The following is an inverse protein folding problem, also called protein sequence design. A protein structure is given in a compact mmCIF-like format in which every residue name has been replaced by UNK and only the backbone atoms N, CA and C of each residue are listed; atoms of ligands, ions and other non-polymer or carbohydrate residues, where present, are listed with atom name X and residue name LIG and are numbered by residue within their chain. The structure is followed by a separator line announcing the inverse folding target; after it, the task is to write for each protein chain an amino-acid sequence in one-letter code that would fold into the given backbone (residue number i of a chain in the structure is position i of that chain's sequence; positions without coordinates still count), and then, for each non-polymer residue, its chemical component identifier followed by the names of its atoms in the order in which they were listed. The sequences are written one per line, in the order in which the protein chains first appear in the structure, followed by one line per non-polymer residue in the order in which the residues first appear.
data_IF_400898099206
#
_entry.id   IF_400898099206
#
_cell.length_a   1.000
_cell.length_b   1.000
_cell.length_c   1.000
_cell.angle_alpha   90.00
_cell.angle_beta   90.00
_cell.angle_gamma   90.00
#
_symmetry.space_group_name_H-M   'P 1'
#
loop_
_entity.id
_entity.type
_entity.pdbx_description
1 polymer ?
#
# COMPACT_ATOMS: atom_id res chain seq x y z
N UNK A 1 -15.54 -3.26 -12.42
CA UNK A 1 -14.83 -2.27 -11.84
C UNK A 1 -14.07 -2.85 -10.82
N UNK A 2 -12.63 -2.62 -11.00
CA UNK A 2 -11.33 -3.49 -10.17
C UNK A 2 -10.77 -2.95 -8.66
N UNK A 3 -11.65 -1.50 -8.66
CA UNK A 3 -11.19 -1.09 -7.32
C UNK A 3 -11.90 -1.47 -6.51
N UNK A 4 -13.43 -1.99 -6.32
CA UNK A 4 -14.16 -2.38 -5.48
C UNK A 4 -14.19 -4.28 -5.26
N UNK A 5 -13.26 -4.57 -6.07
CA UNK A 5 -13.09 -6.03 -5.59
C UNK A 5 -11.92 -6.11 -4.75
N UNK A 6 -10.77 -5.16 -5.34
CA UNK A 6 -10.15 -4.96 -4.17
C UNK A 6 -9.83 -4.33 -2.78
N UNK A 7 -11.02 -3.62 -2.46
CA UNK A 7 -11.84 -2.81 -1.42
C UNK A 7 -12.18 -4.31 -0.20
N UNK A 8 -13.29 -4.99 -1.35
CA UNK A 8 -13.72 -6.07 -0.81
C UNK A 8 -12.35 -7.48 -0.27
N UNK A 9 -11.48 -7.49 -1.05
CA UNK A 9 -10.21 -8.35 -0.67
C UNK A 9 -10.03 -7.78 0.75
N UNK A 10 -9.18 -6.64 1.02
CA UNK A 10 -8.51 -6.02 2.11
C UNK A 10 -10.13 -6.06 3.27
N UNK A 11 -11.08 -6.22 2.99
CA UNK A 11 -11.96 -5.80 3.99
C UNK A 11 -12.51 -7.25 4.82
N UNK A 12 -12.25 -7.90 3.75
CA UNK A 12 -12.25 -9.89 4.31
C UNK A 12 -11.06 -10.20 5.42
N UNK A 13 -9.91 -9.40 5.18
CA UNK A 13 -8.58 -9.78 6.01
C UNK A 13 -8.28 -11.41 5.39
N UNK A 14 -8.41 -11.52 4.66
CA UNK A 14 -7.89 -13.03 3.95
C UNK A 14 -6.07 -12.42 3.48
N UNK A 15 -5.50 -11.26 3.17
CA UNK A 15 -4.44 -11.32 3.29
C UNK A 15 -3.90 -11.78 4.74
N UNK A 16 -3.39 -13.15 4.54
CA UNK A 16 -2.37 -13.43 5.82
C UNK A 16 -0.94 -12.49 5.89
N UNK A 17 -1.21 -11.96 6.90
CA UNK A 17 -0.25 -10.79 7.31
C UNK A 17 1.17 -11.68 8.17
N UNK A 18 2.01 -12.57 7.34
CA UNK A 18 3.17 -12.78 7.92
C UNK A 18 4.43 -12.16 7.95
N UNK A 19 4.92 -11.25 9.21
CA UNK A 19 5.62 -10.23 9.36
C UNK A 19 6.08 -9.62 10.56
N UNK A 20 6.52 -10.10 11.13
CA UNK A 20 7.41 -9.73 12.12
C UNK A 20 6.47 -8.68 13.92
N UNK A 21 6.79 -9.47 14.72
CA UNK A 21 6.80 -9.00 15.44
C UNK A 21 7.51 -7.82 15.78
N UNK A 22 7.52 -6.06 16.08
CA UNK A 22 8.08 -5.51 15.97
C UNK A 22 7.85 -4.88 17.36
N UNK A 23 8.67 -3.87 18.37
CA UNK A 23 8.69 -3.47 19.72
C UNK A 23 7.93 -2.08 20.62
N UNK A 24 6.78 -2.06 21.12
CA UNK A 24 5.90 -1.07 21.32
C UNK A 24 6.04 0.12 21.96
N UNK A 25 7.58 0.49 21.59
CA UNK A 25 8.05 1.96 22.08
C UNK A 25 7.93 2.66 21.15
N UNK A 26 8.47 2.66 19.60
CA UNK A 26 8.39 3.29 18.29
C UNK A 26 7.77 3.29 17.57
N UNK A 27 6.45 2.38 17.81
CA UNK A 27 5.56 1.99 17.01
C UNK A 27 4.30 2.99 16.54
N UNK A 28 4.50 4.33 16.70
CA UNK A 28 3.22 5.26 16.09
C UNK A 28 3.93 5.57 15.16
N UNK A 29 5.01 6.27 14.92
CA UNK A 29 5.10 7.10 14.04
C UNK A 29 6.23 6.40 12.77
N UNK A 30 6.74 5.27 13.66
CA UNK A 30 7.31 4.17 12.58
C UNK A 30 6.23 2.94 11.47
N UNK A 31 5.13 3.52 12.61
CA UNK A 31 3.46 2.46 11.46
C UNK A 31 3.40 3.44 10.58
N UNK A 32 3.03 4.63 11.26
CA UNK A 32 2.25 5.25 10.12
C UNK A 32 3.49 5.70 8.34
N UNK A 33 4.44 5.72 9.19
CA UNK A 33 5.36 5.58 8.08
C UNK A 33 5.71 4.00 6.94
N UNK A 34 5.63 3.15 7.64
CA UNK A 34 5.32 1.84 7.43
C UNK A 34 4.50 2.10 6.91
N UNK A 35 2.98 2.19 7.45
CA UNK A 35 1.55 2.36 6.59
C UNK A 35 1.38 2.83 5.44
N UNK A 36 2.62 4.38 5.14
CA UNK A 36 2.82 4.81 3.83
C UNK A 36 3.68 4.40 2.89
N UNK A 37 4.47 3.52 3.26
CA UNK A 37 5.83 2.73 2.50
C UNK A 37 4.63 1.55 2.26
N UNK A 38 3.88 0.94 2.97
CA UNK A 38 3.32 0.00 2.37
C UNK A 38 2.10 0.24 1.07
N UNK A 39 1.47 1.21 1.85
CA UNK A 39 0.52 1.91 0.59
C UNK A 39 1.33 2.70 -0.82
N UNK A 40 2.54 2.96 -0.90
CA UNK A 40 3.15 3.35 -1.67
C UNK A 40 3.30 1.80 -2.70
N UNK A 41 3.65 0.90 -1.84
CA UNK A 41 4.21 -0.69 -2.57
C UNK A 41 2.90 -1.16 -2.88
N UNK A 42 1.60 -1.16 -2.36
CA UNK A 42 0.28 -1.47 -3.12
C UNK A 42 0.01 -0.92 -4.11
N UNK A 43 0.11 1.19 -4.11
CA UNK A 43 0.02 1.50 -5.33
C UNK A 43 1.00 1.29 -6.64
N UNK A 44 1.89 0.69 -6.42
CA UNK A 44 2.64 1.07 -7.69
C UNK A 44 2.38 -0.79 -7.60
N UNK A 45 2.29 -1.73 -7.33
CA UNK A 45 2.34 -3.05 -7.70
C UNK A 45 0.83 -3.47 -8.31
N UNK A 46 -0.11 -2.40 -8.04
CA UNK A 46 -2.06 -2.49 -8.75
C UNK A 46 -1.42 -1.39 -9.74
N UNK A 47 -0.69 -0.44 -10.00
CA UNK A 47 -0.76 0.18 -11.58
C UNK A 47 0.36 -0.82 -11.94
N UNK A 48 1.76 -1.90 -11.52
CA UNK A 48 1.71 -2.60 -13.01
C UNK A 48 1.46 -3.53 -12.81
N UNK A 49 0.09 -4.04 -12.46
CA UNK A 49 -0.83 -5.19 -12.77
C UNK A 49 -1.74 -4.73 -13.72
N UNK A 50 -1.97 -3.31 -13.55
CA UNK A 50 -2.95 -2.92 -14.61
C UNK A 50 -1.91 -2.51 -15.83
N UNK A 51 -0.96 -2.55 -15.98
CA UNK A 51 0.12 -2.19 -17.50
C UNK A 51 0.67 -1.43 -17.90
N UNK A 52 0.92 -0.67 -16.31
CA UNK A 52 1.70 0.67 -16.71
C UNK A 52 3.24 0.77 -16.60
N UNK A 53 4.03 0.85 -16.94
CA UNK A 53 5.42 1.07 -16.86
C UNK A 53 6.13 1.43 -15.36
N UNK A 54 6.97 1.08 -14.76
CA UNK A 54 7.95 0.75 -13.47
C UNK A 54 7.93 1.83 -13.56
N UNK A 55 8.43 2.91 -14.42
CA UNK A 55 8.20 4.37 -14.07
C UNK A 55 6.89 5.35 -13.99
N UNK A 56 5.45 5.01 -14.95
CA UNK A 56 4.72 5.21 -14.50
C UNK A 56 4.09 5.01 -13.38
N UNK A 57 4.29 3.68 -12.49
CA UNK A 57 3.62 2.95 -11.43
C UNK A 57 3.95 4.01 -10.38
N UNK A 58 5.21 4.54 -10.36
CA UNK A 58 5.79 5.29 -9.68
C UNK A 58 5.86 6.29 -9.27
N UNK A 59 5.33 7.18 -10.33
CA UNK A 59 4.74 8.54 -10.29
C UNK A 59 3.09 8.06 -10.24
N UNK A 60 2.21 7.38 -10.02
CA UNK A 60 0.99 7.47 -9.86
C UNK A 60 0.76 7.02 -8.33
N UNK A 61 1.99 5.94 -7.97
CA UNK A 61 2.10 5.90 -5.95
C UNK A 61 2.82 7.29 -5.68
N UNK A 62 3.65 7.84 -6.43
CA UNK A 62 4.35 9.42 -5.27
C UNK A 62 2.91 10.36 -5.58
N UNK A 63 2.13 10.73 -6.65
CA UNK A 63 1.08 11.45 -6.64
C UNK A 63 0.07 10.99 -5.91
N UNK A 64 -0.56 9.76 -5.24
CA UNK A 64 -1.32 8.92 -4.73
C UNK A 64 -1.08 9.23 -3.08
N UNK A 65 0.52 9.16 -2.90
CA UNK A 65 1.18 9.40 -1.53
C UNK A 65 0.64 11.37 -1.20
N UNK A 66 1.10 11.63 -2.44
CA UNK A 66 1.31 13.62 -2.13
C UNK A 66 -0.69 13.92 -1.65
N UNK A 67 -1.48 13.14 -2.46
CA UNK A 67 -2.67 13.65 -1.84
C UNK A 67 -3.36 12.90 -1.04
N UNK A 68 -2.93 12.01 -0.03
CA UNK A 68 -3.03 11.99 1.35
C UNK A 68 -2.56 11.99 1.95
N UNK A 69 -2.00 12.98 2.28
CA UNK A 69 -1.43 13.84 2.96
C UNK A 69 -1.44 14.97 3.44
#
# INVERSE_FOLDING_TARGET
MIIDELLGLIRRREVTWTGTVLPAGIADSARSHQQELQMFVAVRALSMGAGYSEFESDEIASAVMTRLG
#
